data_IF_539047712220
#
_entry.id   IF_539047712220
#
_cell.length_a   1.000
_cell.length_b   1.000
_cell.length_c   1.000
_cell.angle_alpha   90.00
_cell.angle_beta   90.00
_cell.angle_gamma   90.00
#
_symmetry.space_group_name_H-M   'P 1'
#
loop_
_entity.id
_entity.type
_entity.pdbx_description
1 polymer ?
#
# COMPACT_ATOMS: atom_id res chain seq x y z
N UNK A 1 33.34 7.17 -3.71
CA UNK A 1 33.90 8.13 -4.10
C UNK A 1 33.05 9.01 -5.74
N UNK A 2 32.48 8.07 -5.80
CA UNK A 2 32.11 8.49 -7.05
C UNK A 2 30.82 9.73 -7.59
N UNK A 3 30.43 10.44 -6.17
CA UNK A 3 29.61 11.30 -6.02
C UNK A 3 30.33 12.46 -5.76
N UNK A 4 31.58 12.51 -5.25
CA UNK A 4 32.54 13.96 -4.70
C UNK A 4 33.90 14.12 -5.94
N UNK A 5 33.10 14.98 -6.54
CA UNK A 5 34.08 15.38 -7.71
C UNK A 5 35.58 14.86 -7.97
N UNK A 6 36.00 14.79 -9.13
CA UNK A 6 37.31 14.13 -9.73
C UNK A 6 38.56 15.25 -9.04
N UNK A 7 38.25 15.47 -7.73
CA UNK A 7 39.99 16.12 -7.50
C UNK A 7 40.73 15.25 -6.87
N UNK A 8 42.00 15.01 -7.40
CA UNK A 8 43.24 14.52 -7.40
C UNK A 8 43.53 14.32 -5.28
N UNK A 9 42.93 13.76 -4.52
CA UNK A 9 42.85 13.34 -3.16
C UNK A 9 41.99 14.18 -2.09
N UNK A 10 41.15 13.27 -1.69
CA UNK A 10 40.02 13.13 -1.22
C UNK A 10 40.42 14.12 0.28
N UNK A 11 39.63 15.71 0.60
CA UNK A 11 39.50 16.40 1.46
C UNK A 11 39.82 15.43 2.84
N UNK A 12 40.04 15.96 3.85
CA UNK A 12 39.64 15.27 5.40
C UNK A 12 37.92 15.44 5.52
N UNK A 13 37.51 16.36 4.92
CA UNK A 13 35.88 16.60 4.54
C UNK A 13 34.86 15.72 3.80
N UNK A 14 35.21 15.40 2.73
CA UNK A 14 34.98 14.46 1.57
C UNK A 14 35.11 12.78 2.70
N UNK A 15 36.40 12.88 2.90
CA UNK A 15 36.23 11.28 3.94
C UNK A 15 35.24 11.28 4.79
N UNK A 16 35.50 12.31 5.88
CA UNK A 16 34.48 12.03 7.00
C UNK A 16 32.97 11.94 6.09
N UNK A 17 32.57 12.89 5.01
CA UNK A 17 31.71 12.11 4.70
C UNK A 17 31.02 10.81 3.99
N UNK A 18 32.28 10.19 3.56
CA UNK A 18 31.79 8.89 3.22
C UNK A 18 32.03 7.96 4.48
N UNK A 19 32.61 8.20 5.31
CA UNK A 19 32.55 7.20 6.54
C UNK A 19 31.45 6.98 7.29
N UNK A 20 30.99 8.37 7.31
CA UNK A 20 29.77 8.98 8.01
C UNK A 20 28.46 8.35 6.88
N UNK A 21 27.78 8.13 5.37
CA UNK A 21 27.21 7.59 4.78
C UNK A 21 27.30 5.88 4.83
N UNK A 22 28.83 5.81 4.46
CA UNK A 22 28.81 3.99 5.09
C UNK A 22 28.06 3.55 6.38
N UNK A 23 28.16 4.25 7.50
CA UNK A 23 28.16 4.11 9.06
C UNK A 23 26.79 4.00 8.73
N UNK A 24 25.99 4.83 8.29
CA UNK A 24 24.24 4.99 7.79
C UNK A 24 23.93 4.17 7.26
N UNK A 25 24.37 3.24 6.31
CA UNK A 25 24.34 2.28 5.55
C UNK A 25 24.70 0.74 5.88
N UNK A 26 25.43 0.54 7.39
CA UNK A 26 25.85 -0.06 7.68
C UNK A 26 26.96 -1.25 7.18
N UNK A 27 27.79 -0.10 5.99
CA UNK A 27 28.95 -1.24 4.96
C UNK A 27 30.22 -0.68 5.42
N UNK A 28 30.73 -0.49 6.86
CA UNK A 28 31.78 0.36 6.71
C UNK A 28 33.26 -1.09 6.64
N UNK A 29 32.58 -2.05 6.87
CA UNK A 29 33.23 -3.32 7.36
C UNK A 29 33.65 -3.91 6.29
N UNK A 30 32.74 -3.37 4.91
CA UNK A 30 32.76 -3.63 3.42
C UNK A 30 33.56 -2.60 2.67
N UNK A 31 34.74 -1.88 2.82
CA UNK A 31 34.99 -0.61 2.54
C UNK A 31 36.05 -1.60 1.68
N UNK A 32 36.69 -1.77 1.62
CA UNK A 32 37.76 -2.98 1.14
C UNK A 32 37.46 -4.34 0.00
N UNK A 33 36.40 -4.35 0.29
CA UNK A 33 35.54 -5.39 -0.92
C UNK A 33 35.05 -4.98 -2.14
N UNK A 34 36.06 -5.59 -3.33
CA UNK A 34 35.09 -5.26 -4.62
C UNK A 34 33.41 -5.78 -5.10
N UNK A 35 33.23 -4.93 -5.91
CA UNK A 35 31.80 -4.70 -5.98
C UNK A 35 31.42 -6.56 -6.15
N UNK A 36 32.01 -7.48 -6.85
CA UNK A 36 31.42 -8.45 -7.49
C UNK A 36 31.89 -9.75 -5.94
N UNK A 37 32.12 -9.09 -5.19
CA UNK A 37 32.30 -9.98 -3.68
C UNK A 37 31.32 -9.38 -2.60
N UNK A 38 30.47 -9.02 -2.84
CA UNK A 38 29.23 -8.47 -2.36
C UNK A 38 27.74 -8.75 -2.84
N UNK A 39 27.22 -9.06 -1.84
CA UNK A 39 25.29 -9.38 -2.16
C UNK A 39 24.77 -8.48 -2.73
N UNK A 40 23.61 -8.70 -3.43
CA UNK A 40 22.66 -8.20 -3.94
C UNK A 40 22.37 -7.00 -3.37
N UNK A 41 21.94 -7.03 -1.97
CA UNK A 41 21.80 -5.98 -0.76
C UNK A 41 23.22 -5.47 -0.58
N UNK A 42 23.98 -5.74 0.02
CA UNK A 42 25.30 -5.42 0.16
C UNK A 42 25.51 -3.99 -1.12
N UNK A 43 25.35 -4.93 -2.68
CA UNK A 43 25.26 -3.70 -3.41
C UNK A 43 24.69 -2.64 -3.30
N UNK A 44 23.16 -2.76 -3.12
CA UNK A 44 22.30 -1.79 -3.15
C UNK A 44 22.70 -0.78 -1.29
N UNK A 45 23.22 -1.28 -0.56
CA UNK A 45 23.53 -0.28 0.40
C UNK A 45 24.81 0.47 0.10
N UNK A 46 25.58 -0.07 -1.14
CA UNK A 46 26.49 0.80 -1.18
C UNK A 46 26.34 1.64 -2.26
N UNK A 47 25.02 1.36 -3.02
CA UNK A 47 24.56 2.54 -4.33
C UNK A 47 24.03 3.21 -3.23
N UNK A 48 22.90 3.16 -2.20
CA UNK A 48 22.85 4.24 -0.81
C UNK A 48 23.55 4.98 -0.82
N UNK A 49 24.79 4.25 -0.11
CA UNK A 49 26.02 5.61 0.75
C UNK A 49 26.52 6.36 -0.28
N UNK A 50 26.70 5.95 -1.98
CA UNK A 50 26.92 6.88 -2.74
C UNK A 50 26.62 8.04 -2.91
N UNK A 51 25.01 7.96 -3.08
CA UNK A 51 23.89 8.77 -2.89
C UNK A 51 24.06 9.47 -2.24
N UNK A 52 24.26 9.11 -1.04
CA UNK A 52 24.19 10.01 0.44
C UNK A 52 25.37 11.12 0.94
N UNK A 53 26.64 9.88 0.23
CA UNK A 53 28.04 10.65 0.69
C UNK A 53 28.39 12.45 0.19
N UNK A 54 27.48 12.70 -0.75
CA UNK A 54 27.53 14.35 -1.50
C UNK A 54 26.19 15.09 -0.77
N UNK A 55 25.56 14.50 0.32
CA UNK A 55 25.00 15.10 1.63
C UNK A 55 23.82 15.85 0.76
N UNK A 56 22.93 14.91 -0.51
CA UNK A 56 22.09 15.81 -0.89
C UNK A 56 20.67 16.01 -0.26
N UNK A 57 20.22 17.09 -0.76
CA UNK A 57 18.34 17.29 -0.45
C UNK A 57 17.63 16.50 -0.73
N UNK A 58 17.91 15.73 -1.89
CA UNK A 58 16.82 15.23 -2.36
C UNK A 58 17.90 14.04 -3.24
N UNK A 59 16.84 12.58 -2.86
CA UNK A 59 17.70 11.63 -3.53
C UNK A 59 16.37 10.75 -4.53
N UNK A 60 17.08 10.51 -5.69
CA UNK A 60 15.89 9.41 -6.78
C UNK A 60 16.25 8.08 -6.65
N UNK A 61 15.31 7.00 -6.49
CA UNK A 61 15.58 5.88 -6.42
C UNK A 61 14.29 5.09 -7.16
N UNK A 62 15.29 4.47 -8.03
CA UNK A 62 14.03 3.75 -9.19
C UNK A 62 14.35 2.28 -8.86
N UNK A 63 12.93 1.91 -8.76
CA UNK A 63 12.86 0.30 -8.57
C UNK A 63 13.66 -0.06 -7.28
N UNK A 64 13.80 0.54 -5.96
CA UNK A 64 15.32 0.47 -5.28
C UNK A 64 15.52 -1.35 -4.39
N UNK A 65 14.14 -1.72 -4.60
CA UNK A 65 13.80 -3.51 -3.69
C UNK A 65 13.91 -4.59 -5.17
N UNK A 66 13.59 -4.27 -6.32
CA UNK A 66 13.46 -5.42 -7.25
C UNK A 66 13.83 -6.14 -7.48
N UNK A 67 15.43 -6.36 -7.05
CA UNK A 67 16.33 -7.06 -6.96
C UNK A 67 16.70 -8.46 -6.07
N UNK A 68 15.68 -7.88 -5.05
CA UNK A 68 15.85 -8.88 -3.79
C UNK A 68 15.01 -9.46 -3.87
N UNK A 69 15.80 -11.08 -3.26
CA UNK A 69 14.57 -11.74 -2.79
C UNK A 69 13.71 -11.18 -1.44
N UNK A 70 12.62 -12.42 -1.13
CA UNK A 70 11.46 -11.75 -0.34
C UNK A 70 12.05 -11.62 0.82
N UNK A 71 12.89 -12.60 1.36
CA UNK A 71 13.13 -12.65 2.64
C UNK A 71 14.25 -11.77 3.40
N UNK A 72 14.88 -11.14 2.15
CA UNK A 72 15.97 -10.34 2.91
C UNK A 72 15.42 -9.04 2.63
N UNK A 73 14.34 -8.59 1.19
CA UNK A 73 13.84 -7.11 0.96
C UNK A 73 13.46 -6.63 2.31
N UNK A 74 12.54 -7.41 2.97
CA UNK A 74 11.48 -6.09 4.05
C UNK A 74 12.55 -6.37 4.42
N UNK A 75 14.24 -6.41 4.91
CA UNK A 75 15.03 -6.47 6.22
C UNK A 75 15.74 -4.95 5.55
N UNK A 76 16.56 -5.72 4.47
CA UNK A 76 17.21 -3.92 3.72
C UNK A 76 16.45 -2.92 3.11
N UNK A 77 14.90 -3.27 2.82
CA UNK A 77 13.93 -2.07 3.20
C UNK A 77 14.20 -0.95 4.20
N UNK A 78 13.98 -1.80 5.07
CA UNK A 78 14.02 -0.98 6.54
C UNK A 78 15.03 -0.31 7.11
N UNK A 79 16.36 -0.72 7.07
CA UNK A 79 17.34 -0.33 6.93
C UNK A 79 17.47 0.53 5.87
N UNK A 80 17.66 0.53 4.42
CA UNK A 80 17.84 1.64 3.96
C UNK A 80 16.69 3.00 4.11
N UNK A 81 15.64 3.02 4.37
CA UNK A 81 14.39 3.76 5.34
C UNK A 81 14.74 4.41 6.64
N UNK A 82 15.70 3.37 7.23
CA UNK A 82 16.36 4.04 7.95
C UNK A 82 17.09 4.98 8.25
N UNK A 83 18.39 4.73 6.94
CA UNK A 83 19.14 5.40 6.83
C UNK A 83 19.40 6.63 5.95
N UNK A 84 17.86 6.82 5.42
CA UNK A 84 17.38 7.93 4.73
C UNK A 84 16.91 8.60 5.43
N UNK A 85 16.51 8.60 6.92
CA UNK A 85 15.71 9.20 7.50
C UNK A 85 16.66 10.19 8.48
N UNK A 86 17.69 9.27 8.58
CA UNK A 86 18.67 9.77 9.32
C UNK A 86 19.65 10.85 8.56
N UNK A 87 19.80 10.48 7.76
CA UNK A 87 20.15 11.15 6.37
C UNK A 87 19.61 12.54 6.79
N UNK A 88 18.28 12.91 6.73
CA UNK A 88 17.49 14.02 6.23
C UNK A 88 17.24 14.62 5.08
N UNK A 89 17.75 13.62 3.82
CA UNK A 89 17.67 13.96 2.56
C UNK A 89 15.83 13.70 2.37
N UNK A 90 15.47 14.25 1.34
CA UNK A 90 14.15 13.48 0.86
C UNK A 90 14.17 12.48 -0.29
N UNK A 91 13.12 11.54 -0.57
CA UNK A 91 13.52 10.64 -1.36
C UNK A 91 11.89 10.42 -1.98
N UNK A 92 12.29 10.11 -3.63
CA UNK A 92 11.35 9.78 -4.32
C UNK A 92 12.09 8.20 -4.78
N UNK A 93 10.57 7.66 -4.54
CA UNK A 93 10.86 6.13 -5.16
C UNK A 93 10.17 6.48 -6.24
N UNK A 94 10.50 5.55 -7.38
CA UNK A 94 9.62 4.72 -8.23
C UNK A 94 9.47 3.10 -7.86
N UNK A 95 8.41 2.79 -8.31
CA UNK A 95 7.80 1.60 -7.52
C UNK A 95 6.78 0.78 -8.16
N UNK A 96 6.68 -0.31 -8.85
CA UNK A 96 5.18 -0.51 -9.06
C UNK A 96 4.65 -1.64 -8.00
N UNK A 97 5.75 -1.89 -6.81
CA UNK A 97 4.97 -2.26 -5.42
C UNK A 97 4.20 -1.30 -4.74
N UNK A 98 2.64 -1.89 -4.66
CA UNK A 98 1.89 -1.23 -4.47
C UNK A 98 2.09 -1.34 -2.59
N UNK A 99 2.33 -2.19 -2.08
CA UNK A 99 2.50 -1.98 -0.76
C UNK A 99 3.43 -1.66 0.14
N UNK A 100 4.57 -1.19 -1.26
CA UNK A 100 5.60 -0.71 -0.76
C UNK A 100 5.90 0.86 -0.30
N UNK A 101 4.93 0.98 -1.48
CA UNK A 101 4.09 3.04 -1.73
C UNK A 101 2.76 2.65 -0.42
N UNK A 102 2.09 2.12 -0.16
CA UNK A 102 1.29 2.57 0.76
C UNK A 102 1.82 2.39 2.51
N UNK A 103 2.94 1.42 2.84
CA UNK A 103 3.76 1.14 3.82
C UNK A 103 4.57 1.98 4.24
N UNK A 104 5.61 2.73 3.35
CA UNK A 104 6.30 3.55 3.66
C UNK A 104 6.50 5.03 2.83
N UNK A 105 5.64 5.31 1.87
CA UNK A 105 5.76 6.38 1.53
C UNK A 105 4.86 8.02 2.54
N UNK A 106 5.27 9.06 2.68
CA UNK A 106 4.17 9.93 3.17
C UNK A 106 3.29 10.56 2.02
N UNK A 107 3.65 10.59 0.62
CA UNK A 107 2.73 10.78 -0.38
C UNK A 107 3.29 10.01 -1.53
N UNK A 108 2.12 9.71 -2.02
CA UNK A 108 1.96 8.90 -2.94
C UNK A 108 1.71 9.67 -4.46
N UNK A 109 2.37 9.48 -5.74
CA UNK A 109 1.87 10.22 -6.71
C UNK A 109 1.57 8.99 -7.19
N UNK A 110 -0.06 9.07 -8.02
CA UNK A 110 -0.37 7.48 -9.28
C UNK A 110 -0.01 8.32 -10.42
N UNK A 111 0.54 7.41 -11.09
CA UNK A 111 0.97 7.96 -12.76
C UNK A 111 0.64 6.97 -13.34
N UNK A 112 -0.29 7.14 -14.66
CA UNK A 112 -1.09 6.55 -15.43
C UNK A 112 -0.93 7.31 -17.10
N UNK A 113 -0.19 6.45 -18.12
CA UNK A 113 -0.19 6.98 -19.59
C UNK A 113 0.36 8.43 -19.43
N UNK A 114 1.62 9.12 -18.50
CA UNK A 114 2.48 9.77 -18.41
C UNK A 114 1.82 10.88 -17.54
N UNK A 115 0.85 10.85 -17.08
CA UNK A 115 0.07 11.54 -16.29
C UNK A 115 -0.42 11.24 -15.54
N UNK A 116 -0.21 12.45 -14.01
CA UNK A 116 -0.13 12.38 -12.66
C UNK A 116 -2.06 12.51 -12.10
N UNK A 117 -2.58 11.21 -12.31
CA UNK A 117 -3.86 10.62 -11.38
C UNK A 117 -4.27 11.92 -10.22
N UNK A 118 -3.29 11.21 -9.52
CA UNK A 118 -4.12 12.15 -8.16
C UNK A 118 -2.36 11.85 -6.82
N UNK A 119 -2.40 13.01 -5.97
CA UNK A 119 -0.92 13.12 -5.25
C UNK A 119 -1.51 13.03 -3.80
N UNK A 120 -1.58 12.54 -3.27
CA UNK A 120 -1.92 12.70 -1.25
C UNK A 120 -1.37 11.13 -0.81
N UNK A 121 -1.58 11.32 0.65
CA UNK A 121 -1.78 10.13 1.56
C UNK A 121 -1.52 8.58 1.26
N UNK A 122 -0.88 7.82 1.75
CA UNK A 122 -1.35 6.71 1.58
C UNK A 122 -3.03 6.55 1.77
N UNK A 123 -2.96 6.74 3.36
CA UNK A 123 -4.59 6.22 3.63
C UNK A 123 -5.98 7.17 2.70
N UNK A 124 -5.64 8.72 2.37
CA UNK A 124 -6.31 9.37 1.61
C UNK A 124 -6.68 8.58 0.39
N UNK A 125 -5.68 7.84 -0.63
CA UNK A 125 -5.65 7.09 -1.53
C UNK A 125 -6.27 6.11 -1.47
N UNK A 126 -6.14 5.21 -0.76
CA UNK A 126 -6.88 3.97 -0.08
C UNK A 126 -8.18 4.18 0.12
N UNK A 127 -8.56 4.92 0.86
CA UNK A 127 -9.81 5.17 1.45
C UNK A 127 -11.08 6.13 0.82
N UNK A 128 -10.30 7.57 0.02
CA UNK A 128 -11.07 8.52 -0.69
C UNK A 128 -9.86 9.16 -1.69
N UNK A 129 -10.16 7.75 -2.74
CA UNK A 129 -9.48 8.51 -4.05
C UNK A 129 -10.05 9.39 -4.79
N UNK A 130 -9.65 10.15 -5.45
CA UNK A 130 -10.70 10.67 -6.13
C UNK A 130 -11.48 10.48 -7.16
N UNK A 131 -10.87 9.46 -8.29
CA UNK A 131 -11.36 8.57 -8.89
C UNK A 131 -11.00 7.16 -9.34
N UNK A 132 -12.03 6.22 -10.14
CA UNK A 132 -12.40 5.24 -9.92
C UNK A 132 -11.43 4.17 -10.03
N UNK A 133 -10.20 4.82 -11.59
CA UNK A 133 -8.83 4.77 -11.98
C UNK A 133 -7.96 4.35 -10.90
N UNK A 134 -7.99 5.38 -10.05
CA UNK A 134 -6.89 6.04 -8.60
C UNK A 134 -7.44 4.60 -7.53
N UNK A 135 -8.48 3.81 -7.13
CA UNK A 135 -9.01 3.22 -6.54
C UNK A 135 -8.64 1.30 -7.08
N UNK A 136 -8.92 1.68 -8.59
CA UNK A 136 -8.50 0.24 -8.68
C UNK A 136 -7.65 0.28 -9.30
N UNK A 137 -6.28 0.82 -9.01
CA UNK A 137 -5.11 1.06 -9.37
C UNK A 137 -4.45 0.59 -7.76
N UNK A 138 -4.75 1.37 -6.62
CA UNK A 138 -4.33 1.05 -5.77
C UNK A 138 -4.55 0.09 -4.48
N UNK A 139 -5.64 -0.77 -4.76
CA UNK A 139 -6.05 -2.05 -3.98
C UNK A 139 -7.07 -2.28 -4.57
N UNK A 140 -8.05 -3.65 -4.07
CA UNK A 140 -8.84 -4.66 -4.39
C UNK A 140 -10.00 -4.03 -4.13
N UNK A 141 -10.76 -3.88 -5.25
CA UNK A 141 -12.02 -2.96 -5.29
C UNK A 141 -13.09 -4.08 -5.58
N UNK A 142 -13.90 -3.94 -4.96
CA UNK A 142 -15.60 -4.44 -5.59
C UNK A 142 -16.08 -2.93 -6.40
N UNK A 143 -16.31 -3.08 -7.33
CA UNK A 143 -17.14 -1.72 -8.05
C UNK A 143 -18.84 -2.52 -8.39
N UNK A 144 -19.72 -1.85 -8.19
CA UNK A 144 -21.25 -1.96 -8.71
C UNK A 144 -21.78 -1.17 -8.96
N UNK A 145 -22.47 -1.32 -10.18
CA UNK A 145 -23.56 -0.28 -10.59
C UNK A 145 -24.82 0.37 -9.15
N UNK A 146 -24.71 1.30 -9.00
CA UNK A 146 -25.74 1.97 -7.90
C UNK A 146 -26.18 3.18 -8.24
N UNK A 147 -27.70 3.16 -7.84
CA UNK A 147 -28.62 4.31 -7.62
C UNK A 147 -28.68 5.13 -6.22
N UNK A 148 -28.57 6.19 -6.57
CA UNK A 148 -28.90 6.51 -5.40
C UNK A 148 -30.23 7.46 -4.94
N UNK A 149 -30.16 6.67 -3.69
CA UNK A 149 -31.81 6.56 -3.49
C UNK A 149 -31.69 8.23 -2.04
N UNK A 150 -30.55 8.29 -1.79
CA UNK A 150 -30.83 9.91 -0.54
C UNK A 150 -29.68 10.16 -0.38
N UNK A 151 -28.61 11.46 0.30
CA UNK A 151 -27.97 11.82 0.31
C UNK A 151 -26.38 10.91 0.23
N UNK A 152 -26.78 9.93 1.38
CA UNK A 152 -25.91 8.97 1.60
C UNK A 152 -25.78 7.48 1.71
N UNK A 153 -27.11 7.28 1.10
CA UNK A 153 -27.45 5.72 0.79
C UNK A 153 -27.54 5.45 -0.52
N UNK A 154 -27.34 4.90 -1.37
CA UNK A 154 -27.60 3.92 -2.75
C UNK A 154 -27.57 2.28 -2.47
N UNK A 155 -28.90 2.18 -3.41
CA UNK A 155 -29.03 1.19 -4.16
C UNK A 155 -28.15 0.29 -4.87
N UNK A 156 -28.15 -1.01 -4.54
CA UNK A 156 -26.44 -1.55 -5.80
C UNK A 156 -27.39 -3.04 -5.49
N UNK A 157 -26.39 -4.04 -6.24
CA UNK A 157 -27.04 -5.12 -6.36
C UNK A 157 -26.74 -5.83 -5.11
N UNK A 158 -26.09 -5.53 -4.39
CA UNK A 158 -25.53 -6.35 -2.73
C UNK A 158 -26.71 -5.89 -1.84
N UNK A 159 -27.73 -4.60 -1.98
CA UNK A 159 -28.90 -3.77 -1.43
C UNK A 159 -28.17 -2.60 -1.03
N UNK A 160 -29.31 -2.34 0.02
CA UNK A 160 -28.79 -0.37 0.40
C UNK A 160 -27.66 -0.33 1.04
N UNK A 161 -26.76 0.01 0.42
CA UNK A 161 -25.04 0.71 1.44
C UNK A 161 -25.26 1.85 1.51
N UNK A 162 -25.02 2.35 2.89
CA UNK A 162 -24.28 3.47 2.68
C UNK A 162 -22.65 4.40 2.41
N UNK A 163 -22.81 5.61 1.93
CA UNK A 163 -21.96 6.12 0.95
C UNK A 163 -21.48 7.69 1.87
N UNK A 164 -20.37 8.00 1.16
CA UNK A 164 -19.69 9.07 1.71
C UNK A 164 -20.37 10.17 1.14
N UNK A 165 -20.44 11.21 2.15
CA UNK A 165 -20.86 12.46 1.26
C UNK A 165 -20.36 12.76 0.33
N UNK A 166 -20.93 12.91 -0.82
CA UNK A 166 -19.77 12.88 -2.22
C UNK A 166 -20.65 14.55 -2.73
N UNK A 167 -19.91 15.56 -3.07
CA UNK A 167 -20.37 16.83 -3.73
C UNK A 167 -21.11 16.56 -5.74
N UNK A 168 -21.23 15.51 -5.44
CA UNK A 168 -21.85 14.61 -7.01
C UNK A 168 -23.92 15.14 -6.42
N UNK A 169 -24.29 15.20 -7.71
CA UNK A 169 -26.09 15.13 -7.32
C UNK A 169 -26.26 13.75 -8.42
N UNK A 170 -25.45 13.47 -8.95
CA UNK A 170 -25.83 12.38 -9.81
C UNK A 170 -26.75 11.16 -8.83
N UNK A 171 -27.65 10.54 -9.66
CA UNK A 171 -28.76 9.65 -9.64
C UNK A 171 -28.54 8.30 -9.30
N UNK A 172 -27.25 8.01 -10.68
CA UNK A 172 -26.91 6.69 -10.91
C UNK A 172 -25.16 6.77 -11.41
N UNK A 173 -24.44 5.98 -11.10
CA UNK A 173 -23.23 5.87 -10.65
C UNK A 173 -22.71 4.66 -10.91
N UNK A 174 -21.40 4.55 -9.94
CA UNK A 174 -20.85 3.02 -9.10
C UNK A 174 -20.34 3.32 -8.01
N UNK A 175 -20.88 2.52 -7.20
CA UNK A 175 -20.06 2.02 -5.67
C UNK A 175 -18.89 1.58 -5.58
N UNK A 176 -18.28 2.12 -5.24
CA UNK A 176 -16.96 1.55 -4.43
C UNK A 176 -16.90 0.75 -3.09
N UNK A 177 -16.54 -0.53 -2.74
CA UNK A 177 -16.25 -1.32 -1.40
C UNK A 177 -15.03 -1.61 -1.63
N UNK A 178 -14.63 -2.01 -0.20
CA UNK A 178 -13.33 -3.03 -0.17
C UNK A 178 -13.45 -3.71 0.56
N UNK A 179 -12.66 -5.08 0.10
CA UNK A 179 -12.97 -6.45 0.78
C UNK A 179 -13.05 -6.61 2.35
N UNK A 180 -12.04 -5.51 2.53
CA UNK A 180 -11.21 -5.56 4.30
C UNK A 180 -13.01 -4.32 5.13
N UNK A 181 -13.92 -3.99 4.42
CA UNK A 181 -15.14 -3.80 4.77
C UNK A 181 -16.27 -4.98 5.27
N UNK A 182 -15.99 -5.94 4.61
CA UNK A 182 -16.69 -7.09 5.14
C UNK A 182 -16.32 -8.00 5.90
N UNK A 183 -17.17 -8.29 7.04
CA UNK A 183 -17.15 -8.83 8.17
C UNK A 183 -17.86 -10.24 8.41
N UNK A 184 -17.34 -11.10 9.01
CA UNK A 184 -18.52 -12.39 9.14
C UNK A 184 -18.78 -12.09 10.93
N UNK A 185 -18.57 -11.33 11.41
CA UNK A 185 -18.55 -10.77 12.89
C UNK A 185 -18.98 -9.39 12.90
N UNK A 186 -20.38 -9.27 13.51
CA UNK A 186 -21.21 -8.05 13.94
C UNK A 186 -20.10 -6.94 14.93
N UNK A 187 -19.22 -6.48 14.46
CA UNK A 187 -18.33 -5.63 15.94
C UNK A 187 -19.41 -3.74 16.29
N UNK A 188 -19.91 -4.33 15.68
CA UNK A 188 -21.12 -2.83 16.02
C UNK A 188 -22.05 -2.97 17.59
N UNK A 189 -21.77 -4.07 18.41
CA UNK A 189 -21.95 -4.27 19.49
C UNK A 189 -21.57 -3.22 20.60
N UNK A 190 -20.29 -2.75 20.25
CA UNK A 190 -19.87 -1.61 21.51
C UNK A 190 -19.88 -0.46 21.00
N UNK A 191 -20.40 -0.41 19.69
CA UNK A 191 -20.15 1.53 19.12
C UNK A 191 -21.35 1.80 18.42
N UNK A 192 -21.88 3.14 18.99
CA UNK A 192 -23.29 3.34 18.73
C UNK A 192 -22.97 3.89 17.62
N UNK A 193 -22.16 4.36 16.89
CA UNK A 193 -21.82 5.64 15.16
C UNK A 193 -21.37 4.60 14.20
N UNK A 194 -21.70 3.44 13.98
CA UNK A 194 -21.66 2.33 12.94
C UNK A 194 -22.60 2.01 12.39
N UNK A 195 -23.20 2.72 10.68
CA UNK A 195 -24.33 2.22 9.82
C UNK A 195 -23.69 0.98 9.37
N UNK A 196 -24.45 -0.44 10.35
CA UNK A 196 -23.78 -1.64 9.15
C UNK A 196 -25.09 -2.19 8.73
N UNK A 197 -24.87 -2.66 7.58
CA UNK A 197 -25.60 -2.88 6.24
C UNK A 197 -25.04 -5.04 6.56
N UNK A 198 -26.35 -5.66 7.16
CA UNK A 198 -25.92 -6.86 6.95
C UNK A 198 -26.65 -7.15 5.92
N UNK A 199 -25.94 -8.55 5.28
CA UNK A 199 -25.94 -9.03 3.89
C UNK A 199 -26.11 -10.80 4.24
N UNK A 200 -26.80 -11.60 3.62
CA UNK A 200 -26.71 -12.98 3.55
C UNK A 200 -26.46 -13.63 2.34
N UNK A 201 -25.22 -13.86 2.78
CA UNK A 201 -24.59 -14.92 2.06
C UNK A 201 -23.93 -16.49 1.68
N UNK A 202 -23.24 -17.07 0.52
CA UNK A 202 -23.05 -18.54 0.65
C UNK A 202 -21.52 -18.55 0.69
N UNK A 203 -21.28 -19.13 1.54
CA UNK A 203 -19.64 -19.62 1.56
C UNK A 203 -19.43 -20.31 0.23
N UNK A 204 -18.70 -19.98 -0.30
CA UNK A 204 -17.69 -20.99 -1.55
C UNK A 204 -17.09 -21.74 -1.69
N UNK A 205 -15.81 -21.31 -0.97
CA UNK A 205 -14.37 -21.41 -0.86
C UNK A 205 -13.93 -20.99 0.17
N UNK A 206 -12.55 -21.76 0.97
CA UNK A 206 -12.14 -21.29 2.31
C UNK A 206 -10.48 -21.90 1.57
N UNK A 207 -9.50 -21.18 2.17
CA UNK A 207 -8.14 -20.81 1.70
C UNK A 207 -7.28 -20.59 3.05
N UNK A 208 -6.57 -21.45 3.75
CA UNK A 208 -5.99 -21.28 4.45
C UNK A 208 -4.30 -21.39 3.78
N UNK A 209 -4.15 -19.46 4.24
CA UNK A 209 -2.75 -19.09 3.69
C UNK A 209 -1.85 -18.70 5.28
N UNK A 210 -1.52 -19.96 6.25
CA UNK A 210 -0.90 -19.74 7.49
C UNK A 210 -1.57 -18.88 8.63
N UNK A 211 -0.98 -17.60 7.94
CA UNK A 211 -1.45 -16.14 8.76
C UNK A 211 -2.85 -15.63 8.88
N UNK A 212 -3.28 -15.85 7.60
CA UNK A 212 -5.03 -15.67 7.35
C UNK A 212 -5.39 -16.77 7.03
N UNK A 213 -6.99 -16.63 7.03
CA UNK A 213 -7.87 -17.64 6.12
C UNK A 213 -9.01 -16.35 5.32
N UNK A 214 -8.45 -17.11 3.97
CA UNK A 214 -9.29 -16.52 2.86
C UNK A 214 -10.67 -17.04 2.43
N UNK A 215 -11.56 -16.40 2.89
CA UNK A 215 -12.85 -17.04 2.61
C UNK A 215 -13.90 -16.31 1.13
N UNK A 216 -14.51 -17.20 -0.04
CA UNK A 216 -14.86 -16.64 -0.79
C UNK A 216 -16.31 -16.69 -0.14
N UNK A 217 -17.10 -15.76 -0.56
CA UNK A 217 -18.77 -16.17 -0.48
C UNK A 217 -19.17 -14.93 -1.55
N UNK A 218 -20.29 -15.89 -1.71
CA UNK A 218 -21.17 -15.34 -2.99
C UNK A 218 -22.58 -14.50 -2.28
N UNK A 219 -22.72 -13.37 -2.15
CA UNK A 219 -24.25 -12.47 -2.32
C UNK A 219 -24.57 -11.70 -3.05
N UNK A 220 -25.70 -12.31 -3.50
CA UNK A 220 -26.56 -12.01 -4.76
C UNK A 220 -25.62 -12.48 -5.96
N UNK A 221 -25.04 -13.30 -6.38
CA UNK A 221 -24.55 -13.54 -7.35
C UNK A 221 -23.15 -13.07 -7.54
N UNK A 222 -22.73 -11.89 -6.68
CA UNK A 222 -21.08 -11.40 -6.43
C UNK A 222 -20.42 -12.35 -5.77
N UNK A 223 -19.17 -12.66 -6.31
CA UNK A 223 -18.49 -13.37 -5.50
C UNK A 223 -17.43 -12.57 -5.09
N UNK A 224 -16.70 -12.75 -3.55
CA UNK A 224 -16.16 -11.47 -2.99
C UNK A 224 -15.25 -12.40 -2.05
N UNK A 225 -13.81 -12.09 -1.94
CA UNK A 225 -12.75 -12.67 -0.70
C UNK A 225 -12.92 -11.32 0.68
N UNK A 226 -12.78 -12.56 1.05
CA UNK A 226 -12.45 -11.29 2.58
C UNK A 226 -11.43 -12.21 3.61
N UNK A 227 -10.52 -11.45 3.81
CA UNK A 227 -9.27 -12.06 4.65
C UNK A 227 -9.85 -11.61 6.42
N UNK A 228 -9.47 -13.10 7.11
CA UNK A 228 -9.29 -12.97 8.54
C UNK A 228 -7.83 -13.63 9.02
N UNK A 229 -8.08 -12.88 10.41
CA UNK A 229 -6.79 -13.25 11.13
C UNK A 229 -6.92 -14.55 12.01
N UNK A 230 -7.99 -15.43 11.78
CA UNK A 230 -8.42 -16.84 12.31
C UNK A 230 -8.87 -17.55 11.05
N UNK A 231 -8.86 -18.90 11.58
CA UNK A 231 -9.64 -19.63 10.72
C UNK A 231 -11.04 -20.30 11.06
N UNK A 232 -11.90 -19.42 10.45
CA UNK A 232 -13.27 -19.52 11.00
C UNK A 232 -13.96 -21.25 11.03
N UNK A 233 -15.52 -21.58 11.44
CA UNK A 233 -15.68 -22.50 11.19
C UNK A 233 -16.70 -22.21 10.94
N UNK A 234 -16.53 -22.63 9.40
CA UNK A 234 -17.49 -22.45 8.41
C UNK A 234 -17.33 -24.07 7.62
N UNK A 235 -18.28 -24.36 7.00
CA UNK A 235 -18.57 -24.90 5.74
C UNK A 235 -18.86 -24.34 4.35
N UNK A 236 -18.08 -24.83 3.04
CA UNK A 236 -18.54 -24.50 1.92
C UNK A 236 -20.03 -25.19 1.89
N UNK A 237 -20.99 -23.89 1.08
CA UNK A 237 -22.29 -24.19 0.84
C UNK A 237 -23.05 -23.79 1.84
N UNK A 238 -22.35 -23.37 2.90
CA UNK A 238 -23.04 -22.63 4.70
C UNK A 238 -23.78 -21.42 4.37
N UNK A 239 -24.94 -20.71 4.84
CA UNK A 239 -25.13 -19.28 4.33
C UNK A 239 -24.85 -18.63 5.93
N UNK A 240 -24.36 -17.88 5.80
CA UNK A 240 -23.91 -16.49 6.83
C UNK A 240 -24.51 -15.15 7.08
N UNK A 241 -24.35 -15.06 7.64
CA UNK A 241 -24.31 -13.32 7.92
C UNK A 241 -23.28 -12.25 8.00
N UNK A 242 -22.91 -11.73 6.75
CA UNK A 242 -22.10 -10.88 6.54
C UNK A 242 -22.12 -9.36 7.12
N UNK A 243 -21.41 -8.76 7.27
CA UNK A 243 -21.72 -7.47 8.07
C UNK A 243 -20.68 -6.48 6.86
N UNK A 244 -20.98 -5.64 6.52
CA UNK A 244 -20.55 -4.42 5.71
C UNK A 244 -20.48 -2.92 6.92
N UNK A 245 -18.96 -2.88 7.27
CA UNK A 245 -18.92 -1.34 7.75
C UNK A 245 -18.27 -0.50 7.09
N UNK A 246 -19.00 0.49 7.86
CA UNK A 246 -18.60 1.80 7.15
C UNK A 246 -19.28 2.31 5.76
N UNK A 247 -18.80 3.26 5.08
CA UNK A 247 -19.39 3.94 3.79
C UNK A 247 -18.56 3.50 2.34
N UNK A 248 -19.34 2.54 1.49
CA UNK A 248 -18.52 2.90 -0.19
C UNK A 248 -18.40 4.34 -0.35
N UNK A 249 -17.66 4.41 -1.28
CA UNK A 249 -17.26 5.38 -2.44
C UNK A 249 -18.19 5.62 -3.78
N UNK A 250 -19.07 6.50 -3.82
CA UNK A 250 -19.72 6.92 -4.80
C UNK A 250 -19.35 7.46 -6.08
N UNK A 251 -19.31 7.16 -7.35
CA UNK A 251 -18.82 7.85 -8.80
C UNK A 251 -19.59 7.91 -9.76
N UNK A 252 -19.73 8.52 -10.58
CA UNK A 252 -20.93 9.08 -11.31
C UNK A 252 -19.84 9.31 -12.92
#
# INVERSE_FOLDING_TARGET
>A
AYGLGNGKGKTIEERSRIEQAMKLTGISELAERFPHQLSGGQQQRVALARALAPNPELILLDEPFSALDEHLRQQIRQEMLQALRQSGASAIFVTHDRDEALRYADKIAIIQQGKILQIDTPCSLYWSPNHLETAKFIGESIVLPAHRIDKNLVQCQLGCVPIQSTHSDATSGQILLRPEQFSLVNISQNSTACTVSTFEAIVQNIEFRGRTTSVQIAINHHEIWIEMGYMPDLKIGERIDVYLQGRGMFYN
#
